data_IF_573141889017
#
_entry.id   IF_573141889017
#
_cell.length_a   1.000
_cell.length_b   1.000
_cell.length_c   1.000
_cell.angle_alpha   90.00
_cell.angle_beta   90.00
_cell.angle_gamma   90.00
#
_symmetry.space_group_name_H-M   'P 1'
#
loop_
_entity.id
_entity.type
_entity.pdbx_description
1 polymer ?
#
# COMPACT_ATOMS: atom_id res chain seq x y z
N UNK A 1 22.61 -12.52 37.03
CA UNK A 1 22.50 -13.64 35.41
C UNK A 1 21.07 -13.73 35.20
N UNK A 2 20.40 -12.96 35.74
CA UNK A 2 18.53 -13.33 35.09
C UNK A 2 18.52 -11.94 34.03
N UNK A 3 19.29 -10.75 34.18
CA UNK A 3 19.00 -9.79 32.97
C UNK A 3 19.01 -10.27 32.02
N UNK A 4 20.04 -10.70 31.67
CA UNK A 4 20.39 -11.38 30.28
C UNK A 4 19.19 -12.49 29.99
N UNK A 5 18.44 -13.28 30.29
CA UNK A 5 17.62 -13.97 30.38
C UNK A 5 15.98 -13.24 30.02
N UNK A 6 15.75 -12.15 30.78
CA UNK A 6 14.64 -11.29 30.69
C UNK A 6 14.95 -10.47 29.66
N UNK A 7 16.22 -10.22 29.28
CA UNK A 7 16.56 -9.31 27.79
C UNK A 7 16.08 -10.20 26.43
N UNK A 8 16.76 -11.65 26.54
CA UNK A 8 16.49 -12.50 25.28
C UNK A 8 14.47 -12.72 24.95
N UNK A 9 13.94 -12.73 26.05
CA UNK A 9 12.60 -13.07 26.07
C UNK A 9 12.16 -12.10 25.60
N UNK A 10 12.06 -10.38 26.20
CA UNK A 10 11.66 -9.38 25.64
C UNK A 10 12.21 -8.70 24.08
N UNK A 11 13.24 -9.29 23.70
CA UNK A 11 13.72 -9.65 22.01
C UNK A 11 12.92 -10.65 21.01
N UNK A 12 12.61 -11.90 21.88
CA UNK A 12 11.67 -12.37 21.08
C UNK A 12 10.52 -12.09 21.05
N UNK A 13 10.09 -11.72 21.76
CA UNK A 13 8.65 -11.04 22.05
C UNK A 13 8.32 -9.74 21.20
N UNK A 14 9.08 -8.81 21.24
CA UNK A 14 9.42 -7.84 20.18
C UNK A 14 9.60 -8.35 18.94
N UNK A 15 10.25 -9.02 17.99
CA UNK A 15 10.68 -9.82 16.97
C UNK A 15 9.24 -10.26 16.30
N UNK A 16 8.41 -11.15 17.58
CA UNK A 16 7.29 -11.80 17.18
C UNK A 16 6.31 -10.98 16.67
N UNK A 17 5.85 -9.43 17.83
CA UNK A 17 5.05 -8.39 17.92
C UNK A 17 5.46 -8.06 16.16
N UNK A 18 6.70 -7.73 15.95
CA UNK A 18 6.78 -6.93 14.65
C UNK A 18 6.87 -8.06 13.02
N UNK A 19 6.62 -8.60 13.11
CA UNK A 19 6.89 -9.23 12.31
C UNK A 19 4.95 -9.83 12.37
N UNK A 20 4.92 -9.68 13.42
CA UNK A 20 3.03 -9.80 13.10
C UNK A 20 2.16 -9.25 12.49
N UNK A 21 3.03 -7.42 13.06
CA UNK A 21 2.12 -6.18 13.12
C UNK A 21 2.68 -6.23 11.53
N UNK A 22 3.88 -6.36 10.84
CA UNK A 22 4.44 -5.88 9.27
C UNK A 22 3.36 -7.17 8.13
N UNK A 23 3.28 -8.37 9.01
CA UNK A 23 2.80 -9.64 7.32
C UNK A 23 1.45 -10.05 8.26
N UNK A 24 1.21 -9.87 9.03
CA UNK A 24 -0.09 -10.50 9.69
C UNK A 24 0.26 -12.16 10.32
N UNK A 25 1.51 -12.73 9.76
CA UNK A 25 1.27 -14.44 9.49
C UNK A 25 2.54 -14.28 10.44
N UNK A 26 3.75 -13.39 10.20
CA UNK A 26 5.28 -13.94 10.46
C UNK A 26 5.74 -14.28 12.07
N UNK A 27 4.86 -13.83 13.05
CA UNK A 27 4.94 -13.99 14.39
C UNK A 27 4.26 -15.76 14.59
N UNK A 28 3.43 -15.82 13.74
CA UNK A 28 3.16 -17.21 14.39
C UNK A 28 4.06 -18.35 13.61
N UNK A 29 4.48 -17.94 12.40
CA UNK A 29 5.73 -18.66 11.92
C UNK A 29 6.92 -18.93 12.53
N UNK A 30 7.50 -17.59 12.95
CA UNK A 30 9.09 -16.96 14.06
C UNK A 30 8.54 -18.00 15.51
N UNK A 31 6.95 -18.11 16.36
CA UNK A 31 6.80 -19.06 17.57
C UNK A 31 7.22 -20.44 17.08
N UNK A 32 6.84 -21.40 15.48
CA UNK A 32 6.10 -22.23 15.26
C UNK A 32 7.70 -23.20 15.04
N UNK A 33 9.16 -21.66 14.27
CA UNK A 33 10.11 -22.31 13.99
C UNK A 33 10.73 -22.80 15.41
N UNK A 34 10.50 -21.74 16.56
CA UNK A 34 11.43 -22.18 18.05
C UNK A 34 10.76 -23.18 18.30
N UNK A 35 9.72 -24.04 18.29
CA UNK A 35 9.01 -24.74 19.14
C UNK A 35 9.62 -26.17 18.09
N UNK A 36 9.95 -25.99 16.74
CA UNK A 36 10.37 -27.30 16.08
C UNK A 36 12.40 -26.99 16.26
N UNK A 37 12.40 -25.81 15.86
CA UNK A 37 14.37 -26.02 16.00
C UNK A 37 14.75 -25.81 17.73
N UNK A 38 15.50 -26.84 17.96
CA UNK A 38 15.53 -27.07 19.55
C UNK A 38 17.31 -26.13 19.21
N UNK A 39 17.34 -25.45 20.54
CA UNK A 39 19.00 -25.09 20.91
C UNK A 39 19.80 -25.69 20.99
N UNK A 40 19.25 -27.17 21.12
CA UNK A 40 20.55 -28.19 21.38
C UNK A 40 21.23 -28.69 19.84
N UNK A 41 20.80 -28.00 19.12
CA UNK A 41 21.49 -29.01 17.41
C UNK A 41 22.14 -28.00 17.17
N UNK A 42 23.22 -28.71 16.42
CA UNK A 42 24.56 -27.80 16.19
C UNK A 42 23.65 -26.86 14.55
N UNK A 43 24.77 -25.87 14.68
CA UNK A 43 24.46 -24.43 14.09
C UNK A 43 22.79 -23.93 14.19
N UNK A 44 22.28 -24.37 15.20
CA UNK A 44 20.76 -24.14 15.69
C UNK A 44 20.25 -22.00 15.07
N UNK A 45 20.98 -21.45 15.35
CA UNK A 45 20.45 -20.25 15.09
C UNK A 45 20.51 -20.02 13.69
N UNK A 46 21.63 -20.95 12.44
CA UNK A 46 21.37 -20.74 11.39
C UNK A 46 19.92 -21.68 10.36
N UNK A 47 20.20 -22.50 10.60
CA UNK A 47 18.79 -23.64 10.98
C UNK A 47 17.54 -23.15 11.05
N UNK A 48 17.38 -22.25 12.31
CA UNK A 48 16.30 -21.41 12.65
C UNK A 48 16.08 -20.35 11.46
N UNK A 49 16.76 -19.42 11.01
CA UNK A 49 16.87 -18.72 10.08
C UNK A 49 16.50 -19.13 8.90
N UNK A 50 17.11 -20.22 8.08
CA UNK A 50 17.13 -20.97 7.24
C UNK A 50 15.47 -21.59 6.96
N UNK A 51 15.14 -22.33 8.45
CA UNK A 51 13.47 -22.72 8.28
C UNK A 51 12.39 -21.79 8.72
N UNK A 52 12.65 -20.74 8.92
CA UNK A 52 11.76 -19.47 9.33
C UNK A 52 11.19 -18.69 7.48
N UNK A 53 12.89 -18.80 6.93
CA UNK A 53 12.45 -17.89 5.68
C UNK A 53 12.16 -19.07 4.72
N UNK A 54 12.63 -20.64 4.73
CA UNK A 54 11.78 -20.85 3.69
C UNK A 54 10.08 -21.32 3.88
N UNK A 55 9.81 -22.12 5.15
CA UNK A 55 8.36 -21.80 5.89
C UNK A 55 7.76 -20.44 5.80
N UNK A 56 8.48 -19.90 5.98
CA UNK A 56 7.35 -17.99 5.46
C UNK A 56 6.99 -18.09 3.75
N UNK A 57 8.65 -17.89 3.55
CA UNK A 57 7.46 -18.39 2.00
C UNK A 57 6.69 -18.95 1.56
N UNK A 58 7.20 -20.31 1.60
CA UNK A 58 5.91 -21.44 1.36
C UNK A 58 4.56 -20.63 1.48
N UNK A 59 4.50 -20.70 2.88
CA UNK A 59 3.30 -20.15 3.15
C UNK A 59 2.88 -18.91 2.90
N UNK A 60 3.71 -17.97 2.53
CA UNK A 60 3.16 -16.36 1.99
C UNK A 60 2.50 -16.63 0.42
N UNK A 61 3.44 -17.30 0.05
CA UNK A 61 3.27 -17.30 -1.84
C UNK A 61 2.51 -18.68 -2.19
N UNK A 62 2.41 -19.80 -1.43
CA UNK A 62 1.55 -20.94 -1.86
C UNK A 62 0.86 -21.47 -0.83
N UNK A 63 0.61 -21.11 0.49
CA UNK A 63 -0.95 -21.44 1.32
C UNK A 63 -1.88 -20.44 1.55
N UNK A 64 -0.96 -19.11 1.59
CA UNK A 64 -2.14 -18.15 2.00
C UNK A 64 -2.56 -17.79 1.21
N UNK A 65 -2.23 -17.42 -0.37
CA UNK A 65 -2.91 -17.22 -1.72
C UNK A 65 -4.57 -18.45 -1.85
N UNK A 66 -4.58 -19.55 -1.11
CA UNK A 66 -5.66 -20.51 -1.37
C UNK A 66 -6.08 -20.34 0.14
N UNK A 67 -6.20 -20.06 1.19
CA UNK A 67 -6.52 -20.29 2.23
C UNK A 67 -7.06 -18.74 2.68
N UNK A 68 -6.38 -17.74 2.13
CA UNK A 68 -7.09 -16.85 2.20
C UNK A 68 -8.72 -16.21 1.78
N UNK A 69 -9.23 -16.62 0.56
CA UNK A 69 -10.89 -17.29 0.13
C UNK A 69 -11.37 -17.46 1.26
N UNK A 70 -11.55 -17.98 2.36
CA UNK A 70 -11.82 -18.45 3.32
C UNK A 70 -12.49 -17.59 4.11
N UNK A 71 -11.51 -16.46 3.88
CA UNK A 71 -11.82 -15.16 5.22
C UNK A 71 -11.82 -14.30 4.14
N UNK A 72 -12.91 -14.26 3.54
CA UNK A 72 -13.31 -13.11 2.46
C UNK A 72 -12.19 -12.36 1.64
N UNK A 73 -11.28 -12.84 1.71
CA UNK A 73 -9.88 -12.47 0.73
C UNK A 73 -9.18 -12.98 -0.27
N UNK A 74 -8.95 -12.23 -1.83
CA UNK A 74 -7.99 -12.52 -2.16
C UNK A 74 -7.02 -11.88 -2.84
N UNK A 75 -6.05 -12.28 -3.19
CA UNK A 75 -4.48 -12.05 -3.60
C UNK A 75 -4.88 -11.46 -4.91
N UNK A 76 -4.33 -9.81 -5.05
CA UNK A 76 -4.27 -9.10 -6.50
C UNK A 76 -3.75 -9.79 -6.71
N UNK A 77 -3.52 -10.32 -8.72
CA UNK A 77 -2.66 -10.76 -9.37
C UNK A 77 -2.21 -9.75 -10.33
N UNK A 78 -1.16 -9.55 -10.32
CA UNK A 78 0.07 -8.83 -11.05
C UNK A 78 -0.63 -9.55 -12.72
N UNK A 79 -0.96 -8.46 -13.83
CA UNK A 79 -1.42 -8.62 -15.07
C UNK A 79 -0.42 -7.71 -16.17
N UNK A 80 -1.16 -7.80 -17.57
CA UNK A 80 -0.11 -6.87 -17.99
C UNK A 80 -0.81 -5.37 -18.07
N UNK A 81 -1.62 -5.06 -17.38
CA UNK A 81 -2.27 -4.01 -17.17
C UNK A 81 -2.43 -3.68 -15.48
N UNK A 82 -2.37 -4.16 -15.21
CA UNK A 82 -2.26 -4.09 -13.16
C UNK A 82 -1.18 -4.76 -12.47
N UNK A 83 -0.25 -3.90 -11.57
CA UNK A 83 0.97 -4.43 -11.10
C UNK A 83 0.76 -3.88 -9.57
N UNK A 84 1.48 -4.71 -8.82
CA UNK A 84 1.93 -3.84 -7.38
C UNK A 84 3.47 -2.84 -7.78
N UNK A 85 3.41 -1.59 -7.55
CA UNK A 85 4.65 -0.75 -7.38
C UNK A 85 5.67 -1.49 -6.81
N UNK A 86 5.32 -1.95 -5.77
CA UNK A 86 6.93 -3.15 -5.41
C UNK A 86 6.76 -4.58 -4.85
N UNK A 87 7.59 -5.15 -5.03
CA UNK A 87 7.48 -6.82 -4.30
C UNK A 87 7.18 -6.61 -2.80
N UNK A 88 7.89 -5.91 -2.14
CA UNK A 88 7.55 -5.49 -0.68
C UNK A 88 6.11 -6.07 -0.16
N UNK A 89 5.60 -5.15 -1.06
CA UNK A 89 4.06 -5.17 -1.00
C UNK A 89 3.60 -6.49 -0.55
N UNK A 90 3.71 -7.42 -1.57
CA UNK A 90 3.64 -8.91 -1.67
C UNK A 90 4.22 -9.76 -0.57
N UNK A 91 5.47 -9.55 -0.44
CA UNK A 91 6.44 -10.83 0.46
C UNK A 91 6.22 -9.96 1.88
N UNK A 92 4.71 -8.90 2.29
CA UNK A 92 4.46 -8.82 3.88
C UNK A 92 2.92 -9.16 3.62
N UNK A 93 2.46 -9.67 2.20
CA UNK A 93 1.02 -10.15 2.34
C UNK A 93 0.36 -8.87 2.82
N UNK A 94 0.54 -7.27 2.52
CA UNK A 94 -0.19 -6.22 1.93
C UNK A 94 -1.07 -6.31 0.75
N UNK A 95 -1.14 -7.45 -0.31
CA UNK A 95 -1.83 -7.03 -1.27
C UNK A 95 -2.78 -7.89 -1.51
N UNK A 96 -3.45 -8.17 -0.51
CA UNK A 96 -5.09 -8.68 -0.30
C UNK A 96 -5.89 -7.36 -0.14
N UNK A 97 -7.48 -8.02 -1.24
CA UNK A 97 -8.69 -7.51 -1.27
C UNK A 97 -9.48 -8.21 -1.11
N UNK A 98 -11.12 -7.73 -1.09
CA UNK A 98 -12.47 -8.50 -1.54
C UNK A 98 -12.92 -8.85 -2.74
N UNK A 99 -13.14 -9.95 -2.80
CA UNK A 99 -13.29 -10.30 -4.39
C UNK A 99 -13.69 -9.12 -5.05
N UNK A 100 -14.49 -8.39 -4.54
CA UNK A 100 -15.02 -7.37 -4.90
C UNK A 100 -14.42 -5.91 -5.83
N UNK A 101 -13.29 -5.86 -4.24
CA UNK A 101 -12.44 -5.48 -4.91
C UNK A 101 -11.65 -5.33 -5.92
N UNK A 102 -10.88 -6.57 -5.84
CA UNK A 102 -10.45 -7.22 -7.26
C UNK A 102 -11.28 -7.27 -8.07
N UNK A 103 -11.96 -7.58 -9.04
CA UNK A 103 -13.09 -7.50 -9.83
C UNK A 103 -12.83 -6.12 -10.27
N UNK A 104 -13.36 -4.90 -9.46
CA UNK A 104 -13.07 -3.38 -9.50
C UNK A 104 -12.16 -3.24 -10.45
N UNK A 105 -10.82 -3.75 -9.67
CA UNK A 105 -9.06 -3.27 -9.81
C UNK A 105 -8.92 -4.07 -11.73
N UNK A 106 -9.20 -4.99 -11.87
CA UNK A 106 -9.34 -5.97 -13.43
C UNK A 106 -10.30 -4.90 -14.31
N UNK A 107 -11.32 -5.16 -13.60
CA UNK A 107 -12.23 -3.84 -14.69
C UNK A 107 -11.74 -2.37 -15.20
N UNK A 108 -10.99 -1.70 -14.39
CA UNK A 108 -10.33 -0.03 -14.51
C UNK A 108 -9.26 -0.34 -14.99
N UNK A 109 -8.19 -1.64 -14.81
CA UNK A 109 -7.20 -1.65 -15.26
C UNK A 109 -6.78 -2.31 -17.06
N UNK A 110 -8.04 -2.99 -17.45
CA UNK A 110 -8.79 -3.35 -19.29
C UNK A 110 -9.29 -2.03 -19.03
N UNK A 111 -10.06 -0.86 -18.72
CA UNK A 111 -10.41 0.23 -19.13
C UNK A 111 -9.68 1.00 -19.21
N UNK A 112 -8.85 1.60 -18.62
CA UNK A 112 -7.68 1.96 -18.66
C UNK A 112 -6.51 1.98 -19.93
N UNK A 113 -5.93 0.89 -19.69
CA UNK A 113 -5.57 0.16 -20.97
C UNK A 113 -5.91 0.45 -22.72
N UNK A 114 -7.32 0.67 -22.40
CA UNK A 114 -7.68 0.86 -23.97
C UNK A 114 -7.55 2.43 -24.18
N UNK A 115 -7.82 3.77 -23.41
CA UNK A 115 -7.18 4.88 -23.23
C UNK A 115 -5.74 5.06 -23.18
N UNK A 116 -5.02 4.16 -22.81
CA UNK A 116 -3.38 4.68 -22.44
C UNK A 116 -2.93 2.84 -22.49
N UNK A 117 -2.43 2.71 -23.52
CA UNK A 117 -2.28 1.04 -23.92
C UNK A 117 -0.45 0.91 -23.72
N UNK A 118 0.13 2.05 -23.12
CA UNK A 118 1.37 1.48 -22.57
C UNK A 118 1.15 1.59 -21.36
N UNK A 119 -0.06 1.94 -20.39
CA UNK A 119 0.44 2.62 -19.09
C UNK A 119 -0.54 1.03 -18.19
N UNK A 120 0.37 0.70 -17.41
CA UNK A 120 -0.41 0.23 -16.19
C UNK A 120 -1.27 0.66 -15.04
N UNK A 121 -2.24 0.47 -14.38
CA UNK A 121 -2.69 0.97 -13.24
C UNK A 121 -1.80 0.10 -11.91
N UNK A 122 -0.94 0.73 -11.23
CA UNK A 122 0.13 0.99 -10.32
C UNK A 122 -0.38 0.63 -9.29
N UNK A 123 -0.53 -0.19 -7.95
CA UNK A 123 -1.53 -0.59 -6.78
C UNK A 123 -0.48 -0.32 -5.44
N UNK A 124 -0.67 -0.04 -4.90
CA UNK A 124 0.44 0.56 -3.56
C UNK A 124 -0.23 -0.38 -2.61
N UNK A 125 0.10 0.03 -1.14
CA UNK A 125 -0.79 -0.76 0.15
C UNK A 125 -2.63 -0.92 -0.38
N UNK A 126 -2.70 -2.40 -0.12
CA UNK A 126 -3.99 -2.66 -0.01
C UNK A 126 -4.57 -3.13 1.64
N UNK A 127 -4.66 -4.38 1.97
CA UNK A 127 -4.75 -5.27 3.53
C UNK A 127 -4.11 -6.44 3.20
N UNK A 128 -4.33 -7.15 4.33
CA UNK A 128 -4.14 -8.46 4.77
C UNK A 128 -5.08 -9.64 4.43
N UNK A 129 -4.37 -10.53 4.74
CA UNK A 129 -5.19 -11.75 4.12
C UNK A 129 -6.19 -12.73 4.79
N UNK A 130 -6.48 -12.45 6.15
CA UNK A 130 -7.36 -13.24 7.09
C UNK A 130 -8.55 -12.52 7.45
N UNK A 131 -8.46 -11.26 8.37
CA UNK A 131 -9.58 -10.88 9.43
C UNK A 131 -9.75 -9.68 9.05
N UNK A 132 -10.67 -8.93 9.73
CA UNK A 132 -11.19 -7.65 9.54
C UNK A 132 -10.46 -7.10 10.88
N UNK A 133 -10.44 -5.46 11.36
CA UNK A 133 -10.20 -4.61 12.04
C UNK A 133 -8.32 -4.83 12.02
N UNK A 134 -7.86 -6.09 11.79
CA UNK A 134 -6.02 -6.01 11.98
C UNK A 134 -5.41 -4.53 11.51
N UNK A 135 -4.54 -4.01 12.11
CA UNK A 135 -4.15 -2.82 12.22
C UNK A 135 -3.14 -2.72 10.62
N UNK A 136 -3.09 -2.18 9.77
CA UNK A 136 -2.25 -1.83 8.72
C UNK A 136 -1.26 -0.86 8.88
N UNK A 137 -0.13 -0.58 9.47
CA UNK A 137 0.77 0.73 9.79
C UNK A 137 1.25 0.84 8.01
N UNK A 138 1.58 2.24 7.70
CA UNK A 138 0.70 3.08 8.91
C UNK A 138 -0.73 3.30 8.08
N UNK A 139 -1.27 3.05 7.23
CA UNK A 139 -2.70 2.49 6.23
C UNK A 139 -4.02 2.49 7.64
N UNK A 140 -4.04 2.55 8.67
CA UNK A 140 -5.18 2.40 9.69
C UNK A 140 -6.54 2.13 8.72
N UNK A 141 -6.50 2.67 7.55
CA UNK A 141 -8.22 2.44 7.24
C UNK A 141 -8.12 1.32 6.31
N UNK A 142 -7.29 0.44 6.17
CA UNK A 142 -7.18 -0.09 4.99
C UNK A 142 -7.29 -2.02 6.44
N UNK A 143 -8.10 -1.37 6.73
CA UNK A 143 -8.63 -2.69 7.33
C UNK A 143 -9.55 -3.77 7.46
N UNK A 144 -10.29 -3.37 6.11
CA UNK A 144 -11.48 -4.52 5.80
C UNK A 144 -11.03 -5.14 4.33
N UNK A 145 -10.21 -4.87 3.34
CA UNK A 145 -9.70 -5.55 2.29
C UNK A 145 -10.93 -4.76 1.48
N UNK A 146 -11.41 -3.45 1.56
CA UNK A 146 -12.57 -2.48 0.64
C UNK A 146 -11.55 -1.32 0.32
N UNK A 147 -10.17 -0.84 1.07
CA UNK A 147 -9.60 -0.22 0.70
C UNK A 147 -8.38 -0.38 -0.10
N UNK A 148 -7.41 0.58 -1.25
CA UNK A 148 -6.44 0.06 -1.41
C UNK A 148 -6.06 1.84 -2.12
N UNK A 149 -4.44 1.63 -2.28
CA UNK A 149 -3.52 3.38 -2.54
C UNK A 149 -3.40 2.70 -4.01
N UNK A 150 -3.56 3.50 -4.88
CA UNK A 150 -3.50 3.05 -6.58
C UNK A 150 -2.22 4.68 -6.69
N UNK A 151 -1.74 4.47 -7.56
CA UNK A 151 -0.66 5.71 -7.71
C UNK A 151 -0.91 6.64 -8.72
N UNK A 152 -0.75 7.77 -9.01
CA UNK A 152 -0.72 8.21 -10.30
C UNK A 152 -0.19 8.50 -11.39
N UNK A 153 -0.39 8.58 -12.09
CA UNK A 153 0.30 8.59 -12.77
C UNK A 153 1.22 9.78 -13.42
N UNK A 154 2.57 9.26 -13.96
CA UNK A 154 3.27 10.44 -13.93
C UNK A 154 4.33 10.39 -15.51
N UNK A 155 4.63 11.77 -16.08
CA UNK A 155 5.40 12.13 -17.14
C UNK A 155 6.79 12.54 -16.51
N UNK A 156 7.17 11.98 -17.84
CA UNK A 156 8.44 13.06 -17.55
C UNK A 156 8.63 14.27 -18.12
N UNK A 157 9.92 14.71 -18.06
CA UNK A 157 10.42 16.35 -18.01
C UNK A 157 9.48 16.57 -19.32
N UNK A 158 10.06 15.58 -20.43
CA UNK A 158 9.77 15.63 -22.04
C UNK A 158 8.00 15.08 -22.42
N UNK A 159 7.47 15.16 -21.57
CA UNK A 159 5.90 15.18 -20.88
C UNK A 159 5.80 13.37 -21.43
N UNK A 160 6.76 12.23 -21.81
CA UNK A 160 6.46 11.01 -22.09
C UNK A 160 6.04 10.15 -20.79
N UNK A 161 4.64 9.96 -20.89
CA UNK A 161 3.70 8.99 -19.71
C UNK A 161 4.85 8.27 -19.36
N UNK A 162 4.65 7.98 -18.08
CA UNK A 162 5.58 6.21 -17.60
C UNK A 162 4.57 5.92 -16.45
N UNK A 163 4.64 4.72 -15.70
CA UNK A 163 4.84 3.95 -14.82
C UNK A 163 5.78 3.80 -14.17
N UNK A 164 6.70 4.86 -14.00
CA UNK A 164 7.64 4.87 -12.94
C UNK A 164 6.95 5.82 -11.85
N UNK A 165 7.57 5.97 -10.95
CA UNK A 165 7.47 6.66 -9.53
C UNK A 165 8.49 7.37 -9.41
N UNK A 166 8.21 8.69 -8.19
CA UNK A 166 8.76 9.78 -7.86
C UNK A 166 9.69 8.70 -6.86
N UNK A 167 9.05 8.24 -5.87
CA UNK A 167 9.64 7.48 -5.09
C UNK A 167 9.73 6.08 -5.07
N UNK A 168 11.06 5.09 -4.16
CA UNK A 168 10.84 3.58 -4.22
C UNK A 168 9.77 3.16 -3.04
N UNK A 169 8.83 4.04 -1.95
CA UNK A 169 8.00 3.54 -1.10
C UNK A 169 6.61 3.57 -2.44
N UNK A 170 6.75 4.68 -3.80
CA UNK A 170 5.28 4.68 -3.83
C UNK A 170 4.89 6.51 -3.67
N UNK A 171 5.09 6.76 -2.05
CA UNK A 171 4.41 7.64 -1.03
C UNK A 171 5.82 8.31 -0.94
N UNK A 172 5.55 9.96 -0.39
CA UNK A 172 6.34 10.69 0.61
C UNK A 172 6.47 11.80 -0.92
N UNK A 173 6.26 11.88 -1.89
CA UNK A 173 7.02 12.34 -2.94
C UNK A 173 5.71 13.35 -3.43
N UNK A 174 5.48 14.35 -2.85
CA UNK A 174 3.75 15.29 -2.82
C UNK A 174 3.81 15.69 -4.14
N UNK A 175 2.64 16.19 -4.95
CA UNK A 175 2.36 17.13 -6.09
C UNK A 175 1.87 18.44 -5.38
N UNK A 176 2.76 19.12 -5.26
CA UNK A 176 2.90 20.32 -4.44
C UNK A 176 1.38 21.55 -4.62
N UNK A 177 0.39 21.60 -4.35
CA UNK A 177 -0.12 23.12 -4.74
C UNK A 177 0.58 24.14 -5.87
N UNK A 178 -0.03 24.75 -7.12
CA UNK A 178 0.32 25.60 -7.35
C UNK A 178 0.32 26.96 -6.75
N UNK A 179 1.08 28.04 -6.92
CA UNK A 179 1.03 29.31 -6.32
C UNK A 179 -0.37 30.08 -6.22
N UNK A 180 -1.62 29.83 -7.40
CA UNK A 180 -3.07 30.35 -7.07
C UNK A 180 -3.65 29.05 -6.11
N UNK A 181 -3.45 27.92 -5.94
CA UNK A 181 -4.21 26.59 -5.42
C UNK A 181 -4.48 26.44 -3.99
N UNK A 182 -5.32 26.75 -3.73
CA UNK A 182 -5.58 26.19 -1.91
C UNK A 182 -4.25 25.17 -1.43
N UNK A 183 -3.57 25.99 -0.34
CA UNK A 183 -2.42 25.23 0.43
C UNK A 183 -2.87 24.29 1.32
N UNK A 184 -3.55 22.96 1.09
CA UNK A 184 -4.07 22.14 2.20
C UNK A 184 -2.98 21.99 2.98
N UNK A 185 -2.09 21.44 2.52
CA UNK A 185 -1.07 21.23 3.52
C UNK A 185 -0.62 22.43 4.30
N UNK A 186 -0.41 23.18 4.50
CA UNK A 186 -0.23 24.63 5.16
C UNK A 186 -1.57 24.58 5.87
N UNK A 187 -2.72 24.37 5.68
CA UNK A 187 -4.10 25.02 5.97
C UNK A 187 -3.99 23.62 7.37
N UNK A 188 -3.71 22.37 7.26
CA UNK A 188 -3.63 21.63 8.05
C UNK A 188 -2.75 21.24 9.11
N UNK A 189 -1.58 21.93 9.04
CA UNK A 189 -0.07 21.71 9.79
C UNK A 189 -0.23 23.17 10.68
N UNK A 190 -1.01 24.33 10.13
CA UNK A 190 -1.38 25.24 11.27
C UNK A 190 -2.57 24.82 12.18
N UNK A 191 -3.42 24.02 12.13
CA UNK A 191 -4.23 23.83 12.44
C UNK A 191 -3.73 22.46 13.56
N UNK A 192 -2.34 22.27 13.79
CA UNK A 192 -1.47 21.29 14.86
C UNK A 192 -1.41 20.13 14.05
N UNK A 193 -2.06 20.02 13.02
CA UNK A 193 -1.41 18.21 12.37
C UNK A 193 -0.56 18.11 11.60
N UNK A 194 0.91 18.53 12.67
CA UNK A 194 2.19 18.01 12.30
C UNK A 194 2.27 16.62 11.84
N UNK A 195 2.08 15.78 11.72
CA UNK A 195 1.75 14.27 10.81
C UNK A 195 1.45 14.42 9.76
N UNK A 196 0.81 15.05 8.76
CA UNK A 196 -0.17 15.63 7.57
C UNK A 196 1.24 15.14 6.79
N UNK A 197 2.29 15.42 6.64
CA UNK A 197 3.32 15.87 5.62
C UNK A 197 4.58 14.36 6.50
N UNK A 198 4.44 13.42 7.04
CA UNK A 198 5.24 12.49 7.85
C UNK A 198 5.62 11.86 6.57
N UNK A 199 4.78 11.49 6.05
CA UNK A 199 5.28 10.06 5.10
C UNK A 199 6.75 10.66 3.97
N UNK A 200 7.03 11.95 3.65
CA UNK A 200 8.18 12.91 3.03
C UNK A 200 9.26 11.90 3.48
N UNK A 201 9.14 11.56 4.95
CA UNK A 201 10.49 10.61 5.43
C UNK A 201 10.38 9.20 5.14
N UNK A 202 9.30 8.57 4.56
CA UNK A 202 9.16 7.16 3.94
C UNK A 202 9.68 6.91 2.36
N UNK A 203 10.18 7.85 1.90
CA UNK A 203 10.29 7.62 0.42
C UNK A 203 10.58 6.40 -0.22
N UNK A 204 11.96 5.64 1.16
CA UNK A 204 12.88 4.76 0.85
C UNK A 204 14.12 5.33 -0.47
N UNK A 205 14.07 6.53 -0.41
CA UNK A 205 14.88 7.22 -1.81
C UNK A 205 13.92 7.31 -2.76
N UNK A 206 14.97 8.85 -3.78
CA UNK A 206 13.89 9.24 -4.79
C UNK A 206 14.76 9.28 -5.67
N UNK A 207 15.03 8.50 -6.99
CA UNK A 207 15.61 8.15 -7.86
C UNK A 207 14.76 9.08 -9.22
N UNK A 208 13.39 8.90 -9.30
CA UNK A 208 12.62 9.61 -10.15
C UNK A 208 12.44 11.04 -9.94
N UNK A 209 13.14 11.84 -9.16
CA UNK A 209 12.30 13.01 -7.97
C UNK A 209 11.51 13.90 -9.33
N UNK A 210 12.64 14.07 -11.07
CA UNK A 210 12.23 14.76 -11.85
C UNK A 210 10.41 14.67 -12.64
N UNK A 211 9.85 13.54 -11.80
CA UNK A 211 8.91 13.39 -12.56
C UNK A 211 7.73 14.02 -12.12
N UNK A 212 6.84 14.28 -13.30
CA UNK A 212 5.69 14.96 -12.84
C UNK A 212 4.22 14.79 -12.76
N UNK A 213 3.26 15.04 -12.49
CA UNK A 213 1.91 14.37 -12.47
C UNK A 213 1.71 14.62 -13.58
N UNK A 214 1.44 13.70 -14.72
CA UNK A 214 0.45 13.56 -15.90
C UNK A 214 -0.91 13.72 -15.16
N UNK A 215 -1.37 15.05 -15.87
CA UNK A 215 -2.51 15.65 -14.99
C UNK A 215 -3.81 14.70 -16.23
N UNK A 216 -3.72 15.18 -17.20
CA UNK A 216 -4.45 13.99 -18.13
C UNK A 216 -5.02 12.40 -18.25
N UNK A 217 -3.35 11.83 -17.70
CA UNK A 217 -3.77 10.35 -17.99
C UNK A 217 -4.21 10.43 -16.19
N UNK A 218 -3.65 10.92 -15.34
CA UNK A 218 -4.58 10.35 -14.02
C UNK A 218 -5.82 10.76 -13.71
N UNK A 219 -5.98 11.89 -14.41
CA UNK A 219 -7.70 12.14 -14.98
C UNK A 219 -8.64 11.31 -15.23
N UNK A 220 -7.92 10.71 -16.07
CA UNK A 220 -8.62 9.76 -16.92
C UNK A 220 -8.53 8.37 -16.31
N UNK A 221 -7.58 7.91 -15.50
CA UNK A 221 -7.01 7.02 -14.23
C UNK A 221 -8.67 7.29 -13.29
N UNK A 222 -9.04 7.70 -13.41
CA UNK A 222 -10.03 8.24 -11.68
C UNK A 222 -11.35 8.38 -12.12
N UNK A 223 -11.67 9.02 -13.85
CA UNK A 223 -12.51 8.45 -14.82
C UNK A 223 -12.93 7.46 -14.52
N UNK A 224 -12.40 6.66 -15.12
CA UNK A 224 -12.38 4.85 -14.82
C UNK A 224 -12.52 4.02 -13.46
N UNK A 225 -11.73 4.69 -12.67
CA UNK A 225 -12.54 4.25 -11.14
C UNK A 225 -14.06 4.92 -10.94
N UNK A 226 -14.34 6.12 -11.32
CA UNK A 226 -15.58 6.72 -10.68
C UNK A 226 -17.05 6.07 -11.69
N UNK A 227 -16.94 5.07 -12.93
CA UNK A 227 -17.56 4.36 -13.50
C UNK A 227 -18.00 3.35 -12.91
N UNK A 228 -17.07 2.82 -11.80
CA UNK A 228 -17.22 1.61 -10.97
C UNK A 228 -18.37 1.85 -9.88
N UNK A 229 -19.95 0.96 -10.05
CA UNK A 229 -20.65 1.85 -9.15
C UNK A 229 -20.26 1.02 -7.98
N UNK A 230 -19.33 0.08 -7.58
CA UNK A 230 -19.13 -0.30 -6.22
C UNK A 230 -18.80 0.34 -5.34
N UNK A 231 -17.41 1.80 -6.29
CA UNK A 231 -16.67 2.34 -5.78
C UNK A 231 -17.71 3.66 -4.90
N UNK A 232 -17.43 3.84 -3.48
CA UNK A 232 -17.57 4.94 -2.70
C UNK A 232 -16.94 6.05 -2.36
N UNK A 233 -16.20 5.88 -2.33
CA UNK A 233 -14.93 7.27 -2.28
C UNK A 233 -13.16 6.94 -3.22
N UNK A 234 -12.89 8.16 -3.27
CA UNK A 234 -11.69 8.53 -3.76
C UNK A 234 -11.36 9.77 -3.09
N UNK A 235 -9.84 9.56 -2.49
CA UNK A 235 -9.59 10.18 -1.58
C UNK A 235 -8.07 11.47 -2.49
N UNK A 236 -7.82 12.38 -2.73
CA UNK A 236 -6.90 12.98 -3.42
C UNK A 236 -7.15 14.35 -3.00
N UNK A 237 -5.93 15.39 -2.74
CA UNK A 237 -5.87 16.77 -2.19
C UNK A 237 -6.88 17.66 -2.98
N UNK A 238 -7.44 18.36 -2.12
CA UNK A 238 -8.27 19.38 -2.58
C UNK A 238 -7.61 20.27 -4.15
N UNK A 239 -6.68 20.62 -3.80
CA UNK A 239 -5.91 21.55 -4.72
C UNK A 239 -5.83 20.54 -6.40
N UNK A 240 -5.46 19.03 -6.20
CA UNK A 240 -5.38 18.25 -7.50
C UNK A 240 -6.65 17.63 -7.81
N UNK A 241 -8.25 17.68 -7.00
CA UNK A 241 -9.50 17.50 -7.31
C UNK A 241 -9.70 19.03 -8.07
N UNK A 242 -9.34 19.92 -8.02
CA UNK A 242 -9.79 21.41 -8.79
C UNK A 242 -8.77 21.28 -10.07
N UNK A 243 -7.34 21.09 -10.16
CA UNK A 243 -6.23 20.70 -11.41
C UNK A 243 -6.98 19.83 -12.20
N UNK A 244 -7.13 18.87 -11.45
CA UNK A 244 -7.60 17.62 -12.68
C UNK A 244 -9.02 18.32 -13.10
N UNK A 245 -10.13 18.94 -12.61
CA UNK A 245 -11.49 19.68 -12.46
C UNK A 245 -11.94 18.40 -12.71
N UNK A 246 -12.22 17.87 -11.53
CA UNK A 246 -13.13 16.43 -11.29
C UNK A 246 -14.29 16.99 -10.37
N UNK A 247 -15.58 17.06 -10.96
CA UNK A 247 -16.67 17.08 -10.01
C UNK A 247 -17.48 16.18 -9.97
N UNK A 248 -16.98 15.14 -8.63
CA UNK A 248 -18.48 14.19 -8.73
C UNK A 248 -17.61 14.49 -7.09
N UNK A 249 -19.23 13.79 -6.40
CA UNK A 249 -19.25 13.47 -4.68
C UNK A 249 -18.22 12.72 -4.27
N UNK A 250 -18.22 11.79 -4.73
CA UNK A 250 -17.61 10.26 -4.48
C UNK A 250 -15.43 10.94 -4.40
N UNK A 251 -15.19 11.65 -4.83
CA UNK A 251 -13.87 12.44 -5.10
C UNK A 251 -13.73 13.32 -3.96
N UNK A 252 -13.41 13.40 -2.91
CA UNK A 252 -13.36 14.65 -1.58
C UNK A 252 -11.85 14.25 -1.13
N UNK A 253 -11.76 15.31 -0.02
CA UNK A 253 -10.86 15.32 1.02
C UNK A 253 -10.74 14.89 1.99
N UNK A 254 -9.81 14.17 2.35
CA UNK A 254 -10.38 13.08 3.89
C UNK A 254 -10.33 13.58 5.03
N UNK A 255 -9.60 14.77 5.13
CA UNK A 255 -9.63 15.92 6.25
C UNK A 255 -8.44 15.43 6.81
N UNK A 256 -7.43 16.57 7.73
CA UNK A 256 -6.40 16.80 8.06
C UNK A 256 -5.52 15.46 9.31
N UNK A 257 -6.85 14.79 9.85
CA UNK A 257 -6.29 14.14 10.76
C UNK A 257 -5.60 12.74 10.10
N UNK A 258 -5.86 13.00 8.40
CA UNK A 258 -4.63 11.31 8.23
C UNK A 258 -3.75 12.48 7.13
N UNK A 259 -2.99 11.43 6.74
CA UNK A 259 -1.53 11.78 5.95
C UNK A 259 -2.00 12.38 4.69
N UNK A 260 -1.79 13.56 3.80
CA UNK A 260 -2.07 14.27 2.43
C UNK A 260 -2.16 13.11 1.45
N UNK A 261 -2.87 13.21 0.62
CA UNK A 261 -3.40 12.49 -0.62
C UNK A 261 -2.68 13.31 -1.84
N UNK A 262 -1.65 13.76 -2.04
CA UNK A 262 -0.88 14.49 -3.42
C UNK A 262 0.08 13.73 -3.83
N UNK A 263 0.48 12.28 -3.51
CA UNK A 263 1.36 11.09 -4.08
C UNK A 263 0.75 9.91 -4.32
N UNK A 264 -0.30 9.57 -4.17
CA UNK A 264 -1.08 8.80 -3.97
C UNK A 264 -2.78 8.77 -4.53
N UNK A 265 -3.73 8.17 -5.22
CA UNK A 265 -5.14 8.12 -5.06
C UNK A 265 -5.85 7.04 -3.80
N UNK A 266 -6.68 7.19 -3.11
CA UNK A 266 -6.85 6.20 -2.08
C UNK A 266 -8.68 5.94 -2.45
N UNK A 267 -8.90 4.41 -2.72
CA UNK A 267 -9.96 4.37 -3.13
C UNK A 267 -10.34 3.42 -2.14
N UNK A 268 -11.71 3.64 -2.17
CA UNK A 268 -12.76 2.57 -1.46
C UNK A 268 -14.17 2.18 -1.91
N UNK A 269 -14.54 1.09 -2.05
CA UNK A 269 -15.28 0.73 -2.38
C UNK A 269 -16.73 0.20 -1.32
N UNK A 270 -18.31 0.04 -1.45
CA UNK A 270 -18.92 -0.25 -0.73
C UNK A 270 -18.61 -1.95 -0.22
#
# INVERSE_FOLDING_TARGET
>A
MSINYLSKRILHLLIFTFLTVITQIGGILYAITFLLISNKISKYKFKRILFFTTVYLITSFLIVPKVAPFFGRVKIEDTKNLAAHNFITKLFNRNYVTPKMHKVLTAVSLKFNTKSPSLKVIYLDANFPFFDGFPLLPHLSHNDGKKIDISFIYQTEKGVKTNLKPSNSGYGVFVSPKKNETNQTQICKEKGFWQYDFTKYFTLGSFNSNLKLSEKATKNLIIQLLKEKSVSKIFIEPHLKNRLNISNSKVRFHGCGAVRHDDHIHLQIK
#
